data_IF_034456037703
#
_entry.id   IF_034456037703
#
_cell.length_a   1.000
_cell.length_b   1.000
_cell.length_c   1.000
_cell.angle_alpha   90.00
_cell.angle_beta   90.00
_cell.angle_gamma   90.00
#
_symmetry.space_group_name_H-M   'P 1'
#
loop_
_entity.id
_entity.type
_entity.pdbx_description
1 polymer ?
#
# COMPACT_ATOMS: atom_id res chain seq x y z
N UNK A 1 -32.65 -34.30 -4.84
CA UNK A 1 -32.00 -34.60 -3.54
C UNK A 1 -30.51 -34.57 -3.43
N UNK A 2 -30.17 -34.97 -4.98
CA UNK A 2 -28.59 -34.55 -5.37
C UNK A 2 -28.32 -32.84 -5.07
N UNK A 3 -29.32 -32.34 -5.70
CA UNK A 3 -28.49 -30.69 -5.90
C UNK A 3 -28.28 -30.46 -3.93
N UNK A 4 -28.67 -30.73 -3.00
CA UNK A 4 -29.24 -30.41 -1.73
C UNK A 4 -27.72 -30.76 -1.29
N UNK A 5 -27.34 -31.91 -1.70
CA UNK A 5 -25.68 -32.40 -1.14
C UNK A 5 -24.20 -31.91 -2.29
N UNK A 6 -24.84 -31.32 -3.51
CA UNK A 6 -24.27 -30.27 -4.07
C UNK A 6 -24.20 -29.06 -3.40
N UNK A 7 -25.18 -28.45 -2.90
CA UNK A 7 -24.99 -27.20 -2.36
C UNK A 7 -24.35 -26.92 -0.86
N UNK A 8 -24.63 -28.48 -0.20
CA UNK A 8 -23.96 -28.39 0.53
C UNK A 8 -22.51 -28.58 0.98
N UNK A 9 -22.14 -29.30 -0.21
CA UNK A 9 -20.31 -29.29 -0.71
C UNK A 9 -20.18 -27.92 -0.66
N UNK A 10 -20.60 -27.12 -1.28
CA UNK A 10 -20.35 -25.99 -2.02
C UNK A 10 -20.35 -24.89 -0.86
N UNK A 11 -21.32 -24.73 0.09
CA UNK A 11 -21.43 -24.23 1.38
C UNK A 11 -20.31 -24.54 2.07
N UNK A 12 -20.11 -25.82 2.52
CA UNK A 12 -18.81 -26.17 3.18
C UNK A 12 -17.30 -25.64 2.68
N UNK A 13 -17.20 -25.82 1.77
CA UNK A 13 -15.90 -24.86 0.95
C UNK A 13 -15.82 -23.83 1.00
N UNK A 14 -16.67 -23.06 0.82
CA UNK A 14 -17.23 -21.82 1.07
C UNK A 14 -16.79 -21.06 2.27
N UNK A 15 -17.33 -21.68 3.62
CA UNK A 15 -16.93 -21.27 4.91
C UNK A 15 -15.51 -21.86 5.46
N UNK A 16 -15.24 -23.00 4.68
CA UNK A 16 -13.84 -23.62 5.20
C UNK A 16 -12.57 -22.15 4.11
N UNK A 17 -12.98 -21.82 3.14
CA UNK A 17 -12.29 -20.85 2.88
C UNK A 17 -12.54 -19.30 3.38
N UNK A 18 -13.33 -19.34 4.12
CA UNK A 18 -13.79 -17.89 4.83
C UNK A 18 -13.03 -18.17 6.17
N UNK A 19 -12.80 -19.23 6.84
CA UNK A 19 -12.60 -19.69 8.60
C UNK A 19 -11.01 -19.78 8.04
N UNK A 20 -10.33 -20.26 7.66
CA UNK A 20 -8.91 -20.67 7.14
C UNK A 20 -8.28 -19.16 6.16
N UNK A 21 -9.26 -17.74 6.26
CA UNK A 21 -8.99 -16.87 5.92
C UNK A 21 -8.14 -16.61 4.47
N UNK A 22 -8.28 -17.84 3.37
CA UNK A 22 -8.21 -17.91 1.74
C UNK A 22 -8.86 -16.43 1.45
N UNK A 23 -10.00 -16.39 1.88
CA UNK A 23 -11.14 -15.30 0.85
C UNK A 23 -9.82 -13.69 1.14
N UNK A 24 -9.32 -13.68 2.37
CA UNK A 24 -8.59 -12.42 2.44
C UNK A 24 -7.44 -12.15 1.87
N UNK A 25 -6.81 -13.51 2.20
CA UNK A 25 -5.54 -13.65 1.67
C UNK A 25 -5.21 -13.32 0.10
N UNK A 26 -6.32 -13.74 -0.53
CA UNK A 26 -6.52 -13.24 -2.26
C UNK A 26 -6.49 -11.76 -2.53
N UNK A 27 -7.67 -11.42 -1.85
CA UNK A 27 -7.67 -9.63 -1.94
C UNK A 27 -6.21 -9.05 -1.82
N UNK A 28 -5.50 -9.63 -0.67
CA UNK A 28 -4.13 -9.09 -0.20
C UNK A 28 -3.01 -8.98 -1.50
N UNK A 29 -3.16 -10.28 -1.89
CA UNK A 29 -2.33 -10.91 -3.13
C UNK A 29 -2.36 -10.64 -4.45
N UNK A 30 -3.60 -9.91 -4.53
CA UNK A 30 -4.21 -9.17 -6.12
C UNK A 30 -3.76 -8.00 -5.38
N UNK A 31 -4.02 -7.38 -4.17
CA UNK A 31 -3.44 -5.67 -4.12
C UNK A 31 -2.05 -5.98 -4.13
N UNK A 32 -1.42 -7.10 -3.58
CA UNK A 32 0.48 -6.75 -3.61
C UNK A 32 0.86 -6.95 -5.42
N UNK A 33 0.47 -6.69 -6.10
CA UNK A 33 0.92 -7.36 -7.51
C UNK A 33 0.17 -6.13 -8.46
N UNK A 34 -0.89 -5.76 -7.75
CA UNK A 34 -0.93 -4.30 -8.86
C UNK A 34 -0.16 -3.16 -8.17
N UNK A 35 0.23 -3.28 -7.01
CA UNK A 35 1.71 -2.53 -6.55
C UNK A 35 2.88 -2.61 -6.82
N UNK A 36 3.01 -3.92 -7.56
CA UNK A 36 4.35 -4.61 -7.95
C UNK A 36 4.52 -3.54 -8.77
N UNK A 37 3.38 -3.33 -9.55
CA UNK A 37 3.31 -2.96 -10.93
C UNK A 37 3.51 -1.64 -10.98
N UNK A 38 2.62 -0.50 -10.09
CA UNK A 38 3.01 0.70 -9.77
C UNK A 38 4.57 0.84 -9.45
N UNK A 39 5.12 0.48 -8.36
CA UNK A 39 6.32 0.37 -8.09
C UNK A 39 7.77 -0.26 -9.25
N UNK A 40 7.47 -1.53 -9.84
CA UNK A 40 7.97 -1.15 -11.01
C UNK A 40 8.21 -0.17 -11.75
N UNK A 41 6.79 0.85 -12.09
CA UNK A 41 6.85 1.13 -13.22
C UNK A 41 7.15 2.49 -12.41
N UNK A 42 7.48 2.80 -11.41
CA UNK A 42 8.55 4.11 -10.52
C UNK A 42 9.60 4.00 -10.85
N UNK A 43 9.70 2.61 -10.51
CA UNK A 43 11.88 2.40 -10.89
C UNK A 43 12.13 2.59 -12.23
N UNK A 44 11.40 1.78 -13.06
CA UNK A 44 11.90 2.09 -14.64
C UNK A 44 11.86 3.61 -15.25
N UNK A 45 11.02 4.41 -14.48
CA UNK A 45 10.73 5.78 -15.18
C UNK A 45 11.81 6.81 -14.38
N UNK A 46 11.71 6.51 -13.08
CA UNK A 46 13.23 7.12 -12.46
C UNK A 46 14.38 6.55 -13.20
N UNK A 47 14.57 5.48 -13.38
CA UNK A 47 15.52 4.85 -14.29
C UNK A 47 16.27 5.44 -15.51
N UNK A 48 15.06 5.94 -16.07
CA UNK A 48 14.93 6.79 -17.15
C UNK A 48 14.99 8.59 -17.35
N UNK A 49 15.30 8.62 -16.08
CA UNK A 49 15.66 10.09 -15.93
C UNK A 49 13.85 10.92 -16.09
N UNK A 50 13.00 10.09 -15.72
CA UNK A 50 11.42 10.57 -15.69
C UNK A 50 11.17 10.92 -14.11
N UNK A 51 11.91 11.65 -13.62
CA UNK A 51 11.94 12.10 -11.58
C UNK A 51 10.23 11.95 -11.51
N UNK A 52 9.67 13.11 -12.27
CA UNK A 52 8.24 14.12 -11.68
C UNK A 52 7.40 12.55 -12.16
N UNK A 53 7.61 11.31 -13.28
CA UNK A 53 6.66 10.51 -13.23
C UNK A 53 6.52 9.31 -11.92
N UNK A 54 8.30 9.17 -11.86
CA UNK A 54 8.05 8.67 -11.09
C UNK A 54 8.13 8.71 -9.47
N UNK A 55 8.06 9.80 -9.25
CA UNK A 55 7.48 10.92 -7.90
C UNK A 55 6.01 10.33 -8.03
N UNK A 56 4.76 10.83 -9.16
CA UNK A 56 3.79 10.66 -8.54
C UNK A 56 3.32 9.10 -8.65
N UNK A 57 3.98 8.46 -9.48
CA UNK A 57 3.70 6.82 -9.37
C UNK A 57 3.87 6.31 -7.85
N UNK A 58 5.21 6.57 -7.31
CA UNK A 58 5.60 5.96 -5.75
C UNK A 58 4.70 6.71 -4.74
N UNK A 59 4.58 7.79 -5.35
CA UNK A 59 3.69 8.75 -3.97
C UNK A 59 2.56 7.90 -3.99
N UNK A 60 1.78 7.76 -5.57
CA UNK A 60 0.52 7.01 -5.20
C UNK A 60 0.61 5.62 -4.89
N UNK A 61 1.17 4.70 -4.60
CA UNK A 61 1.76 3.08 -4.54
C UNK A 61 2.15 3.78 -2.89
N UNK A 62 2.24 4.82 -1.92
CA UNK A 62 2.55 4.88 -0.73
C UNK A 62 1.78 5.29 0.00
N UNK A 63 0.30 5.95 -0.64
CA UNK A 63 -0.41 6.24 -0.27
C UNK A 63 -1.86 5.00 -0.17
N UNK A 64 -2.31 4.26 -1.28
CA UNK A 64 -2.79 3.03 -1.01
C UNK A 64 -2.32 2.27 -0.38
N UNK A 65 -1.09 1.82 -0.28
CA UNK A 65 -0.23 0.83 0.53
C UNK A 65 -0.73 1.21 2.32
N UNK A 66 -0.41 2.44 2.28
CA UNK A 66 -0.94 2.69 4.02
C UNK A 66 -2.01 2.76 4.22
N UNK A 67 -2.64 3.36 3.49
CA UNK A 67 -4.45 3.28 3.64
C UNK A 67 -5.21 1.79 3.83
N UNK A 68 -4.58 1.26 2.67
CA UNK A 68 -4.72 -1.01 3.07
C UNK A 68 -4.08 -1.14 4.03
N UNK A 69 -2.79 -0.94 4.37
CA UNK A 69 -2.70 -1.67 5.88
C UNK A 69 -3.28 -1.14 6.84
N UNK A 70 -3.84 0.28 7.14
CA UNK A 70 -4.39 1.02 7.86
C UNK A 70 -5.57 0.01 8.21
N UNK A 71 -6.51 -0.04 6.77
CA UNK A 71 -8.10 -1.31 7.30
C UNK A 71 -7.90 -2.39 7.17
N UNK A 72 -6.53 -2.71 7.17
CA UNK A 72 -6.39 -4.85 7.64
C UNK A 72 -6.19 -4.70 8.95
N UNK A 73 -5.42 -3.25 9.78
CA UNK A 73 -5.37 -3.36 10.86
C UNK A 73 -6.58 -2.92 11.75
N UNK A 74 -7.89 -2.88 10.94
CA UNK A 74 -9.57 -2.26 11.87
C UNK A 74 -9.22 -0.79 12.26
N UNK A 75 -8.45 -0.10 11.45
CA UNK A 75 -8.46 1.53 12.03
C UNK A 75 -9.10 2.09 10.83
N UNK A 76 -10.30 3.04 11.31
CA UNK A 76 -11.31 3.63 10.31
C UNK A 76 -10.76 4.89 9.99
N UNK A 77 -10.50 4.66 8.54
CA UNK A 77 -9.83 5.73 8.07
C UNK A 77 -10.01 6.19 6.44
N UNK A 78 -11.80 6.22 6.69
CA UNK A 78 -12.81 6.35 5.08
C UNK A 78 -11.90 7.98 4.98
N UNK A 79 -12.14 8.26 3.90
CA UNK A 79 -11.85 10.13 3.84
C UNK A 79 -10.54 10.90 4.59
N UNK A 80 -9.77 10.33 4.94
CA UNK A 80 -8.63 10.57 5.95
C UNK A 80 -7.16 11.04 4.56
N UNK A 81 -6.73 11.97 5.24
CA UNK A 81 -5.57 12.53 5.13
C UNK A 81 -4.45 10.87 5.01
N UNK A 82 -3.77 11.45 3.93
CA UNK A 82 -2.41 10.69 4.22
C UNK A 82 -1.36 10.91 5.43
N UNK A 83 -1.85 12.49 6.11
CA UNK A 83 -1.27 12.43 7.11
C UNK A 83 -1.67 11.95 8.46
N UNK A 84 -2.68 12.01 8.59
CA UNK A 84 -3.99 11.16 9.79
C UNK A 84 -3.78 9.63 9.52
N UNK A 85 -4.05 9.23 7.91
CA UNK A 85 -3.44 7.70 8.36
C UNK A 85 -2.09 7.34 8.95
N UNK A 86 -0.87 7.87 8.53
CA UNK A 86 0.20 7.94 9.10
C UNK A 86 0.48 8.09 10.54
N UNK A 87 -0.35 8.92 11.17
CA UNK A 87 -0.49 9.32 12.68
C UNK A 87 -1.47 8.02 13.55
N UNK A 88 -2.36 7.70 12.84
CA UNK A 88 -2.76 6.15 13.21
C UNK A 88 -1.90 5.18 13.59
N UNK A 89 -1.30 5.01 12.13
CA UNK A 89 -0.16 4.01 12.55
C UNK A 89 0.99 4.34 13.58
N UNK A 90 1.23 5.17 13.82
CA UNK A 90 2.15 6.01 14.62
C UNK A 90 1.69 5.72 15.53
N UNK A 91 0.48 5.76 16.08
CA UNK A 91 -0.06 6.44 17.30
C UNK A 91 -0.36 4.60 17.78
N UNK A 92 -1.03 3.68 16.75
CA UNK A 92 -1.14 1.60 17.33
C UNK A 92 -0.02 1.50 17.03
N UNK A 93 1.35 1.78 16.88
CA UNK A 93 2.85 1.35 16.79
C UNK A 93 3.00 0.34 15.69
N UNK A 94 2.24 0.16 14.86
CA UNK A 94 1.87 -0.34 13.86
C UNK A 94 2.97 -0.34 12.57
N UNK A 95 3.87 0.85 12.59
CA UNK A 95 5.00 1.55 12.09
C UNK A 95 6.31 2.00 13.42
N UNK A 96 7.27 1.63 12.95
CA UNK A 96 8.36 1.72 13.99
C UNK A 96 9.84 1.77 13.61
N UNK A 97 10.98 2.42 14.24
CA UNK A 97 12.39 2.64 14.32
C UNK A 97 12.37 4.03 13.05
N UNK A 98 12.96 3.32 11.84
CA UNK A 98 13.41 4.46 10.94
C UNK A 98 11.96 4.18 10.03
N UNK A 99 10.74 3.46 10.27
CA UNK A 99 9.88 3.73 9.40
C UNK A 99 9.18 4.80 9.62
N UNK A 100 9.17 5.02 11.17
CA UNK A 100 8.53 6.64 11.54
C UNK A 100 9.23 8.26 11.05
N UNK A 101 10.52 7.52 11.22
CA UNK A 101 11.25 9.01 10.39
C UNK A 101 10.90 9.16 9.12
N UNK A 102 11.01 7.80 8.64
CA UNK A 102 10.81 8.24 7.08
C UNK A 102 9.34 8.44 6.68
N UNK A 103 8.50 7.89 6.87
CA UNK A 103 6.98 9.20 7.06
C UNK A 103 6.52 10.09 7.83
N UNK A 104 7.45 10.80 8.43
CA UNK A 104 7.69 12.26 8.66
C UNK A 104 7.74 13.01 7.32
N UNK A 105 8.48 12.31 6.81
CA UNK A 105 9.26 13.41 5.53
C UNK A 105 7.79 12.83 4.16
N UNK A 106 7.59 11.90 4.15
CA UNK A 106 7.00 11.33 2.78
C UNK A 106 5.75 11.82 2.62
N UNK A 107 4.90 12.13 3.61
CA UNK A 107 3.90 13.04 3.07
C UNK A 107 4.00 14.19 2.38
N UNK A 108 4.54 14.79 2.89
CA UNK A 108 5.48 16.23 2.15
C UNK A 108 6.47 16.06 1.08
N UNK A 109 6.91 15.13 0.53
CA UNK A 109 7.64 14.52 -0.81
C UNK A 109 6.01 13.87 -1.85
N UNK A 110 4.58 13.72 -0.51
CA UNK A 110 4.01 13.27 -2.19
C UNK A 110 3.02 14.62 -1.90
N UNK A 111 2.95 15.44 -1.38
CA UNK A 111 2.36 16.81 -1.65
C UNK A 111 2.88 17.66 -2.58
N UNK A 112 4.52 17.44 -2.62
CA UNK A 112 4.71 17.97 -3.91
C UNK A 112 4.51 17.54 -5.19
N UNK A 113 4.42 16.39 -5.18
CA UNK A 113 3.98 15.95 -6.35
C UNK A 113 3.26 15.89 -6.60
N UNK A 114 1.92 16.05 -5.74
CA UNK A 114 0.30 15.93 -6.66
C UNK A 114 0.72 17.45 -6.63
N UNK A 115 0.94 18.40 -6.69
CA UNK A 115 0.57 19.68 -6.38
C UNK A 115 1.71 20.25 -7.76
N UNK A 116 2.91 19.35 -8.53
CA UNK A 116 3.27 19.32 -9.54
C UNK A 116 4.63 20.66 -8.95
N UNK A 117 5.21 20.50 -7.48
CA UNK A 117 6.12 21.40 -7.17
C UNK A 117 7.22 20.44 -7.13
N UNK A 118 7.98 20.15 -8.51
CA UNK A 118 8.98 19.46 -9.00
C UNK A 118 10.43 19.93 -8.45
N UNK A 119 10.43 20.83 -8.35
CA UNK A 119 11.78 21.56 -7.69
C UNK A 119 12.21 21.65 -6.64
N UNK A 120 10.98 20.57 -5.85
CA UNK A 120 11.21 20.91 -4.16
C UNK A 120 12.13 19.20 -4.11
N UNK A 121 11.94 18.19 -4.90
CA UNK A 121 11.70 17.22 -5.18
C UNK A 121 12.78 16.43 -5.74
N UNK A 122 13.90 16.17 -5.02
CA UNK A 122 15.13 15.06 -5.87
C UNK A 122 14.95 13.73 -6.25
N UNK A 123 15.75 13.46 -7.23
CA UNK A 123 15.62 11.60 -7.79
C UNK A 123 15.82 10.85 -6.06
N UNK A 124 16.75 11.01 -5.54
CA UNK A 124 16.84 10.70 -3.83
C UNK A 124 15.89 10.73 -3.04
N UNK A 125 14.94 11.75 -3.56
CA UNK A 125 13.56 11.54 -2.75
C UNK A 125 12.61 10.48 -2.90
N UNK A 126 12.79 10.75 -4.15
CA UNK A 126 11.58 9.78 -5.18
C UNK A 126 12.44 7.78 -4.87
N UNK A 127 13.88 7.68 -4.72
CA UNK A 127 13.80 6.47 -4.64
C UNK A 127 13.68 6.11 -3.27
N UNK A 128 14.07 7.39 -2.27
CA UNK A 128 13.51 7.01 -0.48
C UNK A 128 12.62 6.45 -0.38
N UNK A 129 11.10 6.85 -1.74
CA UNK A 129 9.62 6.38 -1.66
C UNK A 129 9.64 4.97 -2.29
N UNK A 130 9.99 5.26 -3.14
CA UNK A 130 10.24 3.52 -3.74
C UNK A 130 10.65 2.18 -2.97
N UNK A 131 11.63 2.66 -2.32
CA UNK A 131 12.11 1.63 -1.36
C UNK A 131 11.61 1.68 -0.45
N UNK A 132 10.88 2.35 0.49
CA UNK A 132 10.82 2.30 1.61
C UNK A 132 8.78 1.53 1.34
N UNK A 133 8.34 1.71 -0.43
CA UNK A 133 7.08 1.13 -0.75
C UNK A 133 7.33 -0.33 -0.76
N UNK A 134 8.35 -0.80 -1.50
CA UNK A 134 9.02 -2.06 -2.04
C UNK A 134 9.05 -2.92 -0.17
N UNK A 135 9.99 -2.33 0.15
CA UNK A 135 10.30 -2.43 1.74
C UNK A 135 8.67 -2.65 2.32
N UNK A 136 7.81 -1.98 2.69
CA UNK A 136 6.71 -1.76 3.35
C UNK A 136 5.74 -3.09 2.88
N UNK A 137 5.64 -3.26 1.79
CA UNK A 137 4.93 -4.21 0.83
C UNK A 137 5.14 -5.95 1.17
N UNK A 138 6.26 -6.28 1.37
CA UNK A 138 7.05 -7.16 1.50
C UNK A 138 7.08 -7.68 2.77
N UNK A 139 6.68 -7.20 3.58
CA UNK A 139 7.02 -7.37 4.88
C UNK A 139 5.69 -6.84 5.72
N UNK A 140 4.39 -6.46 5.14
CA UNK A 140 2.69 -6.23 5.34
C UNK A 140 1.67 -6.46 5.33
N UNK A 141 2.18 -7.44 3.55
CA UNK A 141 1.42 -7.84 3.01
C UNK A 141 2.20 -9.62 2.59
#
# INVERSE_FOLDING_TARGET
MWEVQALLGIFAAAKEDYEGGYLFNLESSLSGEIFADFVAAAKHALSEGHKDVAAVLACAALEDALARYARLQGLDIEDNSMQDTVNALKGKGLVSGAQKSLLDTMPKIRDFAMHANWHKISDADVGSVIGFVEQFLLTRF
#
